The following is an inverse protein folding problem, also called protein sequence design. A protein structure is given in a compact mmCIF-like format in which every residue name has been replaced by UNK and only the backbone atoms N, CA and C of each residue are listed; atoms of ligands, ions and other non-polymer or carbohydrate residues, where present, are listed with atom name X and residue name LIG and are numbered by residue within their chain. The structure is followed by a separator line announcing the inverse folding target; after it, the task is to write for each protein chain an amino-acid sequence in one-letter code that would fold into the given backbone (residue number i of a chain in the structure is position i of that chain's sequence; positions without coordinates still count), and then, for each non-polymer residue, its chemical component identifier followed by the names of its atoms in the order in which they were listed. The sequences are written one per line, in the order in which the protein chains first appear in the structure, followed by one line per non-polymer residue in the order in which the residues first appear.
data_IF_756720424080
#
_entry.id   IF_756720424080
#
_cell.length_a   1.000
_cell.length_b   1.000
_cell.length_c   1.000
_cell.angle_alpha   90.00
_cell.angle_beta   90.00
_cell.angle_gamma   90.00
#
_symmetry.space_group_name_H-M   'P 1'
#
loop_
_entity.id
_entity.type
_entity.pdbx_description
1 polymer ?
#
# COMPACT_ATOMS: atom_id res chain seq x y z
N UNK A 1 2.39 -20.27 5.08
CA UNK A 1 1.83 -21.09 6.28
C UNK A 1 3.47 -21.77 6.51
N UNK A 2 4.32 -22.10 5.56
CA UNK A 2 5.62 -22.41 6.39
C UNK A 2 6.09 -21.41 7.55
N UNK A 3 6.47 -19.54 6.45
CA UNK A 3 7.15 -19.47 7.27
C UNK A 3 6.53 -18.72 8.44
N UNK A 4 5.02 -18.65 8.79
CA UNK A 4 4.92 -19.40 10.81
C UNK A 4 5.24 -20.63 11.38
N UNK A 5 5.39 -21.33 10.60
CA UNK A 5 5.80 -22.50 11.22
C UNK A 5 7.47 -22.36 11.60
N UNK A 6 8.18 -22.03 10.91
CA UNK A 6 9.81 -21.67 11.17
C UNK A 6 9.88 -20.77 12.17
N UNK A 7 8.64 -19.95 12.39
CA UNK A 7 9.00 -19.02 13.36
C UNK A 7 8.51 -19.46 14.74
N UNK A 8 7.41 -20.28 14.67
CA UNK A 8 7.24 -20.97 15.67
C UNK A 8 7.59 -22.42 16.30
N UNK A 9 8.27 -23.11 15.29
CA UNK A 9 8.90 -24.60 15.56
C UNK A 9 10.32 -24.33 15.99
N UNK A 10 11.06 -23.59 15.42
CA UNK A 10 12.68 -23.19 15.23
C UNK A 10 12.37 -21.88 16.08
N UNK A 11 11.83 -20.69 16.71
CA UNK A 11 11.47 -19.72 17.69
C UNK A 11 12.54 -18.52 16.69
N UNK A 12 12.71 -18.68 15.24
CA UNK A 12 13.45 -18.08 14.43
C UNK A 12 12.60 -16.30 14.01
N UNK A 13 13.22 -15.23 14.59
CA UNK A 13 12.81 -13.54 13.92
C UNK A 13 12.32 -13.82 12.54
N UNK A 14 11.62 -13.05 12.31
CA UNK A 14 10.87 -13.13 11.17
C UNK A 14 11.85 -12.79 9.81
N UNK A 15 12.90 -12.02 10.21
CA UNK A 15 13.85 -11.28 9.41
C UNK A 15 15.00 -12.76 9.02
N UNK A 16 15.10 -13.79 10.00
CA UNK A 16 15.72 -14.98 9.76
C UNK A 16 15.11 -15.93 9.08
N UNK A 17 13.51 -15.85 9.17
CA UNK A 17 12.71 -17.08 8.64
C UNK A 17 13.14 -16.23 6.84
N UNK A 18 12.81 -15.35 6.40
CA UNK A 18 12.90 -14.43 5.28
C UNK A 18 14.56 -14.81 4.50
N UNK A 19 15.07 -14.84 5.35
CA UNK A 19 16.48 -15.31 5.01
C UNK A 19 16.91 -16.52 4.74
N UNK A 20 16.54 -17.44 5.63
CA UNK A 20 16.19 -19.02 5.61
C UNK A 20 15.04 -19.22 4.25
N UNK A 21 14.06 -18.67 3.76
CA UNK A 21 13.15 -18.56 2.80
C UNK A 21 13.84 -18.41 1.32
N UNK A 22 14.41 -17.58 1.25
CA UNK A 22 15.73 -16.99 0.56
C UNK A 22 16.68 -18.20 -0.05
N UNK A 23 17.32 -18.47 1.09
CA UNK A 23 18.74 -18.96 1.12
C UNK A 23 18.50 -20.64 2.27
N UNK A 24 18.04 -21.18 1.90
CA UNK A 24 17.45 -22.28 2.64
C UNK A 24 19.36 -22.92 3.29
N UNK A 25 20.35 -22.93 3.02
CA UNK A 25 21.46 -23.17 3.48
C UNK A 25 21.49 -22.40 4.80
N UNK A 26 21.22 -21.27 4.99
CA UNK A 26 21.27 -20.66 6.33
C UNK A 26 20.47 -21.29 7.48
N UNK A 27 19.65 -21.65 7.51
CA UNK A 27 18.72 -23.01 8.22
C UNK A 27 19.57 -23.20 9.65
N UNK A 28 20.75 -23.63 9.25
CA UNK A 28 21.86 -23.74 10.28
C UNK A 28 22.52 -22.90 10.83
N UNK A 29 22.50 -21.58 10.14
CA UNK A 29 23.47 -20.21 10.60
C UNK A 29 22.62 -19.52 10.93
N UNK A 30 22.89 -20.47 13.24
CA UNK A 30 22.09 -19.42 14.04
C UNK A 30 21.28 -20.06 14.73
N UNK A 31 21.61 -21.81 14.57
CA UNK A 31 20.80 -22.83 15.79
C UNK A 31 21.67 -23.00 16.83
N UNK A 32 23.06 -22.94 16.69
CA UNK A 32 23.95 -23.11 17.82
C UNK A 32 23.60 -22.17 18.91
N UNK A 33 22.96 -21.80 19.12
CA UNK A 33 22.45 -21.28 20.64
C UNK A 33 21.30 -22.12 21.25
N UNK A 34 20.46 -22.89 20.50
CA UNK A 34 19.09 -23.17 21.34
C UNK A 34 19.36 -24.68 21.48
N UNK A 35 20.46 -24.95 20.83
CA UNK A 35 20.50 -26.86 21.43
C UNK A 35 21.66 -27.29 21.40
N UNK A 36 23.12 -27.17 21.39
CA UNK A 36 24.51 -27.43 22.11
C UNK A 36 24.25 -27.03 23.42
N UNK A 37 23.73 -28.38 23.92
CA UNK A 37 24.45 -28.94 25.62
C UNK A 37 23.48 -30.39 25.85
N UNK A 38 24.19 -31.23 24.83
CA UNK A 38 24.27 -32.70 25.60
C UNK A 38 24.34 -33.71 24.32
N UNK A 39 25.80 -34.18 24.02
CA UNK A 39 25.90 -35.87 23.70
C UNK A 39 26.46 -35.86 22.16
N UNK A 40 27.85 -36.27 21.82
CA UNK A 40 28.35 -36.55 20.63
C UNK A 40 27.70 -37.38 20.14
N UNK A 41 26.98 -38.30 19.92
CA UNK A 41 25.77 -39.36 19.52
C UNK A 41 25.04 -38.49 18.53
N UNK A 42 24.64 -37.72 19.01
CA UNK A 42 23.27 -36.94 18.64
C UNK A 42 23.58 -36.29 17.10
N UNK A 43 24.51 -36.09 17.23
CA UNK A 43 25.31 -35.28 15.72
C UNK A 43 24.65 -35.76 14.32
N UNK A 44 24.82 -36.90 14.32
CA UNK A 44 24.40 -37.48 12.74
C UNK A 44 23.00 -37.25 12.56
N UNK A 45 22.36 -37.46 13.29
CA UNK A 45 20.53 -37.33 13.43
C UNK A 45 19.95 -35.82 13.40
N UNK A 46 20.88 -35.28 14.42
CA UNK A 46 20.49 -33.81 13.90
C UNK A 46 20.78 -32.95 12.24
N UNK A 47 22.19 -33.28 11.67
CA UNK A 47 22.33 -33.13 10.52
C UNK A 47 21.83 -33.57 9.45
N UNK A 48 20.99 -34.82 9.76
CA UNK A 48 20.04 -35.95 8.74
C UNK A 48 18.37 -35.06 9.18
N UNK A 49 18.56 -34.72 10.27
CA UNK A 49 16.94 -33.97 10.29
C UNK A 49 17.09 -32.58 9.53
N UNK A 50 18.64 -31.81 9.90
CA UNK A 50 18.43 -30.39 9.38
C UNK A 50 18.31 -30.71 7.34
N UNK A 51 19.31 -31.68 6.74
CA UNK A 51 19.14 -32.26 5.80
C UNK A 51 18.22 -32.11 4.99
N UNK A 52 17.11 -32.78 6.04
CA UNK A 52 15.32 -33.13 5.77
C UNK A 52 15.11 -32.18 6.02
N UNK A 53 14.70 -31.25 6.74
CA UNK A 53 14.74 -29.65 6.62
C UNK A 53 14.57 -28.88 5.64
N UNK A 54 15.93 -28.52 5.62
CA UNK A 54 16.33 -27.80 4.35
C UNK A 54 16.03 -28.17 3.07
N UNK A 55 15.61 -29.68 2.49
CA UNK A 55 14.41 -29.53 1.49
C UNK A 55 13.78 -29.71 1.88
N UNK A 56 12.80 -29.78 2.65
CA UNK A 56 11.12 -29.54 3.10
C UNK A 56 11.16 -28.15 2.70
N UNK A 57 12.08 -27.24 3.01
CA UNK A 57 11.52 -25.51 2.98
C UNK A 57 12.42 -25.37 1.62
N UNK A 58 12.86 -26.02 0.90
CA UNK A 58 13.50 -25.71 -0.72
C UNK A 58 11.87 -26.44 -1.74
N UNK A 59 10.96 -27.54 -0.96
CA UNK A 59 10.12 -27.89 -1.54
C UNK A 59 8.89 -27.25 -1.55
N UNK A 60 8.36 -26.75 -0.13
CA UNK A 60 7.35 -26.16 0.16
C UNK A 60 7.25 -24.69 -0.21
N UNK A 61 9.00 -23.95 -0.63
CA UNK A 61 8.99 -22.85 -1.07
C UNK A 61 9.07 -22.59 -2.77
N UNK A 62 8.86 -23.44 -3.42
CA UNK A 62 8.68 -24.19 -4.80
C UNK A 62 6.95 -24.51 -4.76
N UNK A 63 6.57 -24.51 -4.08
CA UNK A 63 5.39 -24.92 -4.27
C UNK A 63 3.87 -24.28 -3.45
N UNK A 64 4.19 -22.97 -3.01
CA UNK A 64 4.18 -22.04 -2.59
C UNK A 64 4.17 -20.72 -3.46
N UNK A 65 2.58 -20.78 -4.23
CA UNK A 65 2.11 -19.76 -4.94
C UNK A 65 2.12 -18.31 -4.53
N UNK A 66 1.85 -17.93 -3.22
CA UNK A 66 1.09 -16.94 -2.42
C UNK A 66 2.06 -16.46 -1.38
N UNK A 67 3.22 -17.16 -1.09
CA UNK A 67 4.45 -16.15 0.28
C UNK A 67 5.45 -16.63 -0.36
N UNK A 68 5.99 -17.28 -1.18
CA UNK A 68 7.41 -17.62 -1.45
C UNK A 68 8.25 -16.80 -1.86
N UNK A 69 9.49 -16.35 -1.81
CA UNK A 69 10.55 -15.70 -2.18
C UNK A 69 10.34 -15.09 -3.72
N UNK A 70 9.77 -16.17 -4.77
CA UNK A 70 9.65 -15.94 -6.23
C UNK A 70 7.93 -15.13 -6.13
N UNK A 71 6.74 -15.03 -5.58
CA UNK A 71 6.25 -14.74 -5.52
C UNK A 71 6.04 -13.39 -4.67
N UNK A 72 7.13 -12.86 -3.81
CA UNK A 72 7.40 -11.68 -3.10
C UNK A 72 8.18 -10.90 -4.08
N UNK A 73 8.95 -11.73 -4.76
CA UNK A 73 9.99 -10.79 -5.95
C UNK A 73 9.02 -10.38 -7.13
N UNK A 74 7.83 -11.37 -7.23
CA UNK A 74 6.62 -10.95 -7.84
C UNK A 74 5.92 -9.70 -7.86
N UNK A 75 5.66 -9.42 -6.98
CA UNK A 75 5.14 -8.33 -6.52
C UNK A 75 5.71 -7.19 -6.17
N UNK A 76 6.89 -7.21 -5.87
CA UNK A 76 7.80 -5.91 -5.60
C UNK A 76 8.28 -5.85 -7.14
N UNK A 77 8.53 -6.55 -7.70
CA UNK A 77 8.13 -6.29 -9.37
C UNK A 77 7.47 -5.00 -10.08
N UNK A 78 5.78 -5.50 -9.77
CA UNK A 78 4.72 -5.47 -10.29
C UNK A 78 4.70 -3.99 -9.39
N UNK A 79 4.94 -3.74 -8.08
CA UNK A 79 4.66 -2.09 -7.47
C UNK A 79 5.63 -1.72 -8.43
N UNK A 80 6.75 -1.83 -8.46
CA UNK A 80 7.88 -1.16 -9.20
C UNK A 80 7.20 -0.31 -10.55
N UNK A 81 6.95 -1.53 -11.61
CA UNK A 81 6.21 -1.48 -13.27
C UNK A 81 5.42 -0.31 -12.82
N UNK A 82 3.98 -0.27 -12.12
CA UNK A 82 3.01 0.17 -11.56
C UNK A 82 3.01 1.69 -11.05
N UNK A 83 4.16 1.92 -10.60
CA UNK A 83 4.83 3.02 -9.62
C UNK A 83 5.46 3.30 -11.03
N UNK A 84 6.00 3.09 -12.13
CA UNK A 84 6.52 3.84 -13.17
C UNK A 84 5.26 4.32 -13.90
N UNK A 85 4.51 3.08 -14.07
CA UNK A 85 3.30 3.26 -14.69
C UNK A 85 2.14 4.59 -14.50
N UNK A 86 2.75 5.16 -13.51
CA UNK A 86 1.93 6.24 -12.26
C UNK A 86 3.06 7.53 -12.88
N UNK A 87 4.17 7.41 -13.14
CA UNK A 87 4.89 8.59 -13.30
C UNK A 87 4.94 8.65 -14.56
N UNK A 88 4.50 7.99 -15.29
CA UNK A 88 4.50 7.99 -16.83
C UNK A 88 3.63 8.73 -17.66
N UNK A 89 2.24 8.39 -16.94
CA UNK A 89 0.93 8.99 -16.74
C UNK A 89 1.07 10.50 -16.37
N UNK A 90 1.42 10.70 -15.44
CA UNK A 90 1.72 12.24 -14.41
C UNK A 90 2.75 13.46 -15.95
N UNK A 91 4.02 12.76 -16.14
CA UNK A 91 4.49 13.35 -17.23
C UNK A 91 3.27 13.22 -18.24
N UNK A 92 3.15 12.27 -18.78
CA UNK A 92 2.21 12.51 -20.24
C UNK A 92 1.18 13.59 -19.99
N UNK A 93 0.44 13.53 -18.87
CA UNK A 93 -0.80 14.73 -18.53
C UNK A 93 0.26 16.04 -18.12
N UNK A 94 1.38 16.42 -18.04
CA UNK A 94 1.78 17.60 -17.60
C UNK A 94 1.95 17.67 -16.27
N UNK A 95 1.59 16.84 -15.32
CA UNK A 95 1.45 17.38 -13.78
C UNK A 95 3.03 17.45 -13.06
N UNK A 96 2.79 18.41 -12.28
CA UNK A 96 4.78 18.54 -12.12
C UNK A 96 4.08 17.99 -10.48
N UNK A 97 5.07 16.89 -10.04
CA UNK A 97 5.37 15.98 -8.94
C UNK A 97 6.59 16.09 -8.09
N UNK A 98 6.58 15.27 -6.97
CA UNK A 98 7.97 14.84 -5.98
C UNK A 98 7.71 13.23 -6.05
N UNK A 99 8.62 12.72 -6.60
CA UNK A 99 8.96 11.30 -6.69
C UNK A 99 8.51 10.52 -5.05
N UNK A 100 8.38 9.40 -4.57
CA UNK A 100 8.51 8.96 -3.40
C UNK A 100 10.02 9.09 -2.71
N UNK A 101 11.08 8.40 -3.47
CA UNK A 101 12.08 8.67 -3.85
C UNK A 101 12.80 10.42 -3.33
N UNK A 102 12.32 11.47 -4.44
CA UNK A 102 12.51 12.77 -3.70
C UNK A 102 12.43 13.24 -2.13
N UNK A 103 11.00 12.68 -2.11
CA UNK A 103 10.73 12.69 -0.78
C UNK A 103 11.36 12.33 0.55
N UNK A 104 11.61 11.12 0.29
CA UNK A 104 12.64 10.65 0.91
C UNK A 104 13.76 10.99 0.98
N UNK A 105 14.67 11.54 0.19
CA UNK A 105 15.68 12.27 0.04
C UNK A 105 15.70 13.54 0.66
N UNK A 106 14.35 14.19 1.17
CA UNK A 106 14.28 15.58 2.15
C UNK A 106 13.85 15.03 3.23
N UNK A 107 14.11 13.88 3.63
CA UNK A 107 13.98 13.28 5.12
C UNK A 107 12.84 13.36 5.51
N UNK A 108 11.21 13.09 4.71
CA UNK A 108 10.04 12.88 5.08
C UNK A 108 9.64 11.76 5.67
N UNK A 109 8.69 11.56 6.24
CA UNK A 109 8.79 10.60 6.80
C UNK A 109 7.31 9.82 6.74
N UNK A 110 6.73 8.88 6.10
CA UNK A 110 5.22 8.06 5.62
C UNK A 110 5.62 9.12 4.39
N UNK A 111 5.73 8.31 3.11
CA UNK A 111 5.52 9.33 1.64
C UNK A 111 4.91 8.92 0.78
N UNK A 112 3.45 9.60 0.33
CA UNK A 112 2.79 8.80 -0.71
C UNK A 112 3.69 9.02 -1.93
N UNK A 113 3.64 7.82 -3.17
CA UNK A 113 4.18 7.87 -4.33
C UNK A 113 4.54 8.28 -4.94
N UNK A 114 3.26 9.33 -5.47
CA UNK A 114 3.82 10.67 -5.68
C UNK A 114 2.91 12.12 -5.04
N UNK A 115 3.81 13.61 -4.64
CA UNK A 115 2.91 14.08 -4.32
C UNK A 115 3.36 15.46 -4.87
N UNK A 116 1.85 15.61 -5.73
CA UNK A 116 1.49 16.42 -6.78
C UNK A 116 1.95 18.34 -6.15
N UNK A 117 2.65 18.97 -7.08
CA UNK A 117 3.17 20.48 -6.80
C UNK A 117 2.36 21.32 -7.14
N UNK A 118 1.28 21.03 -7.96
CA UNK A 118 -0.35 21.54 -8.31
C UNK A 118 -1.19 20.45 -7.88
N UNK A 119 -2.01 20.93 -7.32
CA UNK A 119 -3.13 19.97 -7.13
C UNK A 119 -4.22 19.82 -8.57
N UNK A 120 -4.87 18.91 -8.32
CA UNK A 120 -5.42 18.12 -9.51
C UNK A 120 -7.15 17.58 -9.58
N UNK A 121 -7.80 18.18 -10.49
CA UNK A 121 -9.00 18.03 -9.95
C UNK A 121 -9.53 16.58 -10.37
N UNK A 122 -10.04 15.44 -10.55
CA UNK A 122 -10.31 14.50 -10.98
C UNK A 122 -11.06 13.97 -11.05
N UNK A 123 -12.01 13.49 -12.10
CA UNK A 123 -13.95 12.91 -11.64
C UNK A 123 -13.38 11.93 -11.38
N UNK A 124 -14.73 11.24 -10.49
CA UNK A 124 -14.47 10.30 -9.83
C UNK A 124 -15.71 9.42 -10.99
N UNK A 125 -15.31 8.15 -11.54
CA UNK A 125 -15.81 7.26 -12.49
C UNK A 125 -17.02 6.67 -11.92
N UNK A 126 -17.39 6.59 -10.94
CA UNK A 126 -18.25 5.96 -10.54
C UNK A 126 -19.33 6.97 -9.78
N UNK A 127 -19.11 7.90 -9.35
CA UNK A 127 -20.24 9.67 -9.02
C UNK A 127 -20.33 10.21 -9.94
N UNK A 128 -19.13 10.79 -11.00
CA UNK A 128 -18.89 11.45 -11.59
C UNK A 128 -18.92 13.20 -10.74
N UNK A 129 -18.46 13.02 -9.59
CA UNK A 129 -17.82 14.31 -9.30
C UNK A 129 -16.85 14.69 -9.13
N UNK A 130 -16.28 15.67 -9.14
CA UNK A 130 -15.22 16.09 -9.27
C UNK A 130 -14.09 16.31 -8.04
N UNK A 131 -12.97 15.56 -7.49
CA UNK A 131 -12.39 15.63 -6.39
C UNK A 131 -10.81 16.19 -6.63
N UNK A 132 -10.49 16.96 -5.66
CA UNK A 132 -9.14 17.81 -5.50
C UNK A 132 -8.38 17.01 -5.12
N UNK A 133 -7.05 16.35 -5.72
CA UNK A 133 -6.38 15.52 -5.60
C UNK A 133 -4.67 15.86 -5.46
N UNK A 134 -3.88 15.55 -4.15
CA UNK A 134 -2.77 16.43 -3.88
C UNK A 134 -1.77 15.56 -3.67
N UNK A 135 -1.93 14.32 -3.41
CA UNK A 135 -1.11 13.01 -3.20
C UNK A 135 -1.41 11.98 -4.22
N UNK A 136 -0.80 11.28 -4.76
CA UNK A 136 -1.37 10.05 -5.36
C UNK A 136 -0.30 9.02 -4.49
N UNK A 137 -0.77 7.57 -3.97
CA UNK A 137 -0.91 6.58 -3.24
C UNK A 137 -0.71 5.33 -4.66
N UNK A 138 -0.05 4.40 -5.12
CA UNK A 138 -0.04 3.09 -6.19
C UNK A 138 -0.20 2.35 -5.52
N UNK A 139 -0.94 1.04 -5.57
CA UNK A 139 -1.71 0.08 -4.78
C UNK A 139 -0.62 -1.47 -5.80
N UNK A 140 -0.36 -2.00 -6.44
CA UNK A 140 -0.21 -3.05 -6.92
C UNK A 140 -1.22 -4.40 -6.56
N UNK A 141 -2.08 -3.74 -5.41
CA UNK A 141 -2.91 -5.32 -5.29
C UNK A 141 -4.02 -4.99 -5.72
N UNK A 142 -5.15 -5.62 -5.17
CA UNK A 142 -6.69 -5.55 -4.89
C UNK A 142 -6.92 -4.87 -3.42
N UNK A 143 -8.34 -3.77 -3.90
CA UNK A 143 -8.47 -2.85 -2.62
C UNK A 143 -9.82 -3.90 -2.29
N UNK A 144 -9.52 -4.22 -0.93
CA UNK A 144 -10.68 -4.99 -0.50
C UNK A 144 -10.81 -3.87 1.09
N UNK A 145 -11.79 -4.26 1.84
CA UNK A 145 -11.96 -3.35 2.95
C UNK A 145 -11.29 -3.64 4.33
N UNK A 146 -10.79 -4.49 4.25
CA UNK A 146 -9.73 -4.72 5.52
C UNK A 146 -8.47 -4.03 5.36
N UNK A 147 -7.63 -4.02 4.20
CA UNK A 147 -6.97 -3.74 3.57
C UNK A 147 -6.65 -2.22 3.09
N UNK A 148 -7.71 -1.87 3.26
CA UNK A 148 -7.83 -0.29 2.54
C UNK A 148 -8.25 0.41 4.12
N UNK A 149 -8.62 -0.36 5.49
CA UNK A 149 -9.17 0.66 6.66
C UNK A 149 -7.87 0.01 6.97
N UNK A 150 -7.06 -0.76 7.02
CA UNK A 150 -5.62 -0.96 7.75
C UNK A 150 -4.78 0.25 7.20
N UNK A 151 -4.39 0.48 5.69
CA UNK A 151 -3.71 1.74 4.90
C UNK A 151 -4.30 2.74 5.45
N UNK A 152 -5.87 3.31 5.62
CA UNK A 152 -6.00 4.56 6.10
C UNK A 152 -5.43 4.66 6.96
N UNK A 153 -6.15 3.82 8.24
CA UNK A 153 -5.41 4.21 10.14
C UNK A 153 -3.99 4.78 9.88
N UNK A 154 -3.36 3.38 9.17
CA UNK A 154 -2.00 3.55 9.03
C UNK A 154 -0.50 4.62 8.35
N UNK A 155 -1.60 4.79 6.83
CA UNK A 155 -0.38 5.41 6.53
C UNK A 155 -1.51 6.73 5.67
N UNK A 156 -2.54 6.39 5.31
CA UNK A 156 -3.75 7.73 4.34
C UNK A 156 -4.05 8.85 5.46
N UNK A 157 -4.48 8.26 6.52
CA UNK A 157 -4.45 9.23 7.26
C UNK A 157 -3.78 10.56 7.82
N UNK A 158 -2.22 9.95 7.55
CA UNK A 158 -1.25 10.77 7.73
C UNK A 158 -1.12 12.02 6.50
N UNK A 159 -0.96 10.94 5.82
CA UNK A 159 -1.40 12.16 4.21
C UNK A 159 -2.29 13.18 4.21
N UNK A 160 -3.96 12.66 4.64
CA UNK A 160 -5.05 13.80 4.69
C UNK A 160 -4.55 14.62 5.46
N UNK A 161 -3.82 14.61 6.69
CA UNK A 161 -3.73 15.98 7.86
C UNK A 161 -2.66 16.56 6.95
N UNK A 162 -1.84 16.11 6.55
CA UNK A 162 -0.30 16.95 6.05
C UNK A 162 -0.79 17.38 4.99
N UNK A 163 -1.18 16.86 3.67
CA UNK A 163 -1.39 17.41 2.43
C UNK A 163 -2.72 17.35 1.81
N UNK A 164 -3.86 17.43 3.00
CA UNK A 164 -5.04 17.39 2.25
C UNK A 164 -5.75 16.33 1.53
N UNK A 165 -6.61 16.01 0.66
CA UNK A 165 -7.19 14.92 -0.18
C UNK A 165 -6.08 14.82 -0.93
N UNK A 166 -6.56 13.51 -1.33
CA UNK A 166 -5.97 12.44 -2.23
C UNK A 166 -6.26 10.92 -2.99
N UNK A 167 -5.68 10.52 -3.38
CA UNK A 167 -6.10 9.20 -4.67
C UNK A 167 -4.94 8.32 -4.66
N UNK A 168 -6.16 7.07 -4.01
CA UNK A 168 -5.30 5.82 -3.99
C UNK A 168 -5.41 5.30 -5.62
N UNK A 169 -4.60 4.42 -6.29
CA UNK A 169 -4.77 3.63 -7.28
C UNK A 169 -4.62 2.20 -7.21
N UNK A 170 -6.04 1.52 -7.30
CA UNK A 170 -5.74 0.23 -7.46
C UNK A 170 -5.69 -0.60 -8.03
N UNK A 171 -4.70 -0.95 -8.54
CA UNK A 171 -4.65 -1.32 -10.04
C UNK A 171 -5.00 -3.02 -10.55
N UNK A 172 -5.15 -3.33 -9.77
CA UNK A 172 -6.18 -4.59 -10.28
C UNK A 172 -7.49 -4.27 -9.47
N UNK A 173 -8.42 -3.78 -8.78
CA UNK A 173 -9.58 -3.01 -9.14
C UNK A 173 -9.89 -2.87 -7.30
N UNK A 174 -10.78 -2.68 -6.82
CA UNK A 174 -11.30 -2.51 -5.64
C UNK A 174 -13.05 -2.89 -5.25
N UNK A 175 -13.19 -2.77 -4.45
CA UNK A 175 -15.01 -3.51 -3.40
C UNK A 175 -14.93 -2.27 -3.66
N UNK A 176 -16.85 -1.54 -4.78
CA UNK A 176 -17.30 -0.69 -4.62
C UNK A 176 -18.04 0.01 -3.77
N UNK A 177 -18.28 -0.52 -2.68
CA UNK A 177 -18.76 -0.22 -1.24
C UNK A 177 -17.57 0.48 -0.73
N UNK A 178 -16.66 0.38 -0.95
CA UNK A 178 -15.30 1.61 -0.37
C UNK A 178 -15.34 2.81 -0.88
N UNK A 179 -15.75 2.93 -2.43
CA UNK A 179 -16.03 4.67 -2.86
C UNK A 179 -17.11 4.92 -2.36
N UNK A 180 -18.27 4.36 -1.66
CA UNK A 180 -19.17 5.20 -1.24
C UNK A 180 -19.10 5.19 0.30
N UNK A 181 -18.15 4.48 1.59
CA UNK A 181 -17.95 4.77 2.28
C UNK A 181 -17.08 5.38 3.06
N UNK A 182 -16.25 6.12 2.47
CA UNK A 182 -15.09 7.08 2.69
C UNK A 182 -15.43 8.53 3.56
N UNK A 183 -17.14 8.98 3.22
CA UNK A 183 -17.75 9.89 3.79
C UNK A 183 -18.30 9.10 5.66
N UNK A 184 -16.83 9.26 6.75
CA UNK A 184 -17.18 9.48 7.96
C UNK A 184 -17.60 7.46 8.52
N UNK A 185 -16.42 7.59 8.72
CA UNK A 185 -15.86 6.28 10.26
C UNK A 185 -16.68 6.76 11.39
N UNK A 186 -17.96 6.62 11.22
CA UNK A 186 -18.90 6.63 12.39
C UNK A 186 -19.83 5.32 12.63
N UNK A 187 -19.66 4.29 12.83
CA UNK A 187 -20.31 2.62 12.88
C UNK A 187 -20.63 3.15 14.69
N UNK A 188 -21.39 3.75 14.96
CA UNK A 188 -22.11 3.24 16.44
C UNK A 188 -23.58 2.62 15.75
N UNK A 189 -23.63 1.27 15.99
CA UNK A 189 -24.48 0.37 15.93
C UNK A 189 -25.35 0.36 17.03
N UNK A 190 -26.52 0.92 17.10
CA UNK A 190 -27.63 0.90 18.08
C UNK A 190 -29.27 1.29 17.68
N UNK A 191 -29.99 0.24 16.89
CA UNK A 191 -31.26 0.75 16.42
C UNK A 191 -31.86 1.22 17.43
N UNK A 192 -33.09 2.32 17.06
CA UNK A 192 -34.16 2.56 17.43
C UNK A 192 -34.96 3.50 16.40
N UNK A 193 -36.12 3.17 15.58
CA UNK A 193 -37.14 3.53 14.96
C UNK A 193 -37.82 4.87 16.13
N UNK A 194 -37.82 5.91 15.23
CA UNK A 194 -39.00 6.78 14.89
C UNK A 194 -39.11 7.75 13.89
N UNK A 195 -40.06 8.07 13.75
CA UNK A 195 -40.47 8.60 12.72
C UNK A 195 -40.81 10.09 12.76
N UNK A 196 -40.42 11.05 11.20
CA UNK A 196 -41.47 12.15 11.04
C UNK A 196 -40.19 13.28 10.58
N UNK A 197 -40.86 13.91 9.69
CA UNK A 197 -40.34 15.75 9.19
C UNK A 197 -39.61 15.79 8.33
N UNK A 198 -40.71 16.60 7.34
CA UNK A 198 -39.56 17.41 6.08
C UNK A 198 -38.98 18.10 6.96
N UNK A 199 -37.72 18.65 6.03
CA UNK A 199 -36.71 19.80 6.13
C UNK A 199 -35.98 20.14 5.68
N UNK A 200 -35.34 21.05 4.99
CA UNK A 200 -34.84 21.34 3.56
C UNK A 200 -33.09 21.34 3.90
N UNK A 201 -32.78 20.77 3.25
CA UNK A 201 -31.07 22.00 2.74
C UNK A 201 -30.41 21.97 3.60
N UNK A 202 -28.92 20.96 3.66
CA UNK A 202 -27.54 21.42 3.92
C UNK A 202 -26.47 20.59 3.34
N UNK A 203 -25.62 21.35 2.29
CA UNK A 203 -24.77 21.05 1.49
C UNK A 203 -23.68 20.24 3.20
N UNK A 204 -23.51 19.54 3.34
CA UNK A 204 -22.25 19.52 4.14
C UNK A 204 -20.96 19.03 3.27
N UNK A 205 -20.31 20.22 2.95
CA UNK A 205 -18.77 20.28 2.84
C UNK A 205 -18.19 19.66 3.89
N UNK A 206 -17.89 18.59 4.33
CA UNK A 206 -17.23 17.86 5.27
C UNK A 206 -16.20 18.66 4.96
N UNK A 207 -15.19 19.69 5.68
CA UNK A 207 -14.08 19.84 5.39
C UNK A 207 -13.02 19.07 5.52
N UNK A 208 -13.07 17.52 5.96
CA UNK A 208 -12.13 16.70 5.91
C UNK A 208 -11.36 16.11 4.83
N UNK A 209 -10.71 16.27 4.53
CA UNK A 209 -9.90 15.42 2.87
C UNK A 209 -10.34 14.09 2.94
N UNK A 210 -10.93 14.09 1.57
CA UNK A 210 -11.36 12.35 1.11
C UNK A 210 -10.51 12.13 0.25
N UNK A 211 -9.88 10.60 0.08
CA UNK A 211 -9.46 9.86 0.03
C UNK A 211 -10.26 9.26 -1.51
N UNK A 212 -9.89 9.31 -2.97
CA UNK A 212 -10.50 8.74 -4.03
C UNK A 212 -9.69 7.93 -4.44
N UNK A 213 -10.69 6.74 -4.46
CA UNK A 213 -10.29 5.75 -5.25
C UNK A 213 -10.24 5.33 -6.63
N UNK A 214 -9.03 4.64 -7.34
CA UNK A 214 -8.80 5.04 -9.21
C UNK A 214 -8.55 3.45 -9.26
N UNK A 215 -8.79 2.87 -10.28
CA UNK A 215 -8.20 1.79 -11.03
C UNK A 215 -6.93 1.99 -12.10
N UNK A 216 -6.73 3.16 -12.48
CA UNK A 216 -5.43 4.07 -13.02
C UNK A 216 -5.81 5.34 -12.83
N UNK A 217 -4.69 5.87 -13.45
CA UNK A 217 -4.24 7.77 -13.66
C UNK A 217 -5.81 8.15 -14.60
N UNK A 218 -6.51 9.29 -14.56
CA UNK A 218 -7.41 9.34 -15.76
C UNK A 218 -6.41 10.21 -16.37
N UNK A 219 -7.42 9.90 -18.06
CA UNK A 219 -6.73 11.33 -18.94
C UNK A 219 -7.20 12.42 -19.29
N UNK A 220 -6.46 13.15 -19.92
CA UNK A 220 -6.95 14.01 -20.31
C UNK A 220 -8.83 15.04 -19.92
N UNK A 221 -9.26 14.44 -20.11
CA UNK A 221 -10.65 14.28 -20.38
C UNK A 221 -11.40 14.13 -18.77
N UNK A 222 -10.80 13.79 -18.13
CA UNK A 222 -11.77 13.24 -16.83
C UNK A 222 -10.53 13.85 -15.68
N UNK A 223 -9.54 14.78 -16.04
CA UNK A 223 -8.28 15.43 -15.00
C UNK A 223 -8.08 17.05 -15.35
N UNK A 224 -8.43 17.60 -14.68
CA UNK A 224 -7.69 18.90 -14.64
C UNK A 224 -6.64 19.49 -13.84
N UNK A 225 -5.67 20.27 -14.68
CA UNK A 225 -4.60 20.85 -13.28
C UNK A 225 -5.36 22.31 -12.86
N UNK A 226 -5.46 22.51 -11.53
CA UNK A 226 -5.45 23.87 -10.91
C UNK A 226 -4.68 24.62 -10.66
N UNK A 227 -3.54 24.75 -11.77
CA UNK A 227 -2.43 26.18 -12.26
C UNK A 227 -3.94 27.39 -12.53
N UNK A 228 -3.54 27.75 -10.85
CA UNK A 228 -3.82 29.39 -11.11
C UNK A 228 -2.82 30.17 -12.26
N UNK A 229 -3.05 30.54 -13.04
CA UNK A 229 -2.65 31.21 -14.27
C UNK A 229 -2.12 32.11 -13.28
N UNK A 230 -0.71 31.69 -13.37
CA UNK A 230 0.59 32.97 -13.14
C UNK A 230 0.34 33.59 -14.68
N UNK A 231 -0.20 34.25 -15.19
CA UNK A 231 -0.34 35.17 -16.10
C UNK A 231 -0.18 36.26 -14.86
N UNK A 232 0.79 37.69 -15.68
CA UNK A 232 1.17 39.27 -14.89
C UNK A 232 2.53 38.30 -13.66
N UNK A 233 3.42 39.36 -14.38
CA UNK A 233 3.85 40.26 -15.32
C UNK A 233 5.71 40.22 -15.45
N UNK A 234 6.39 40.14 -16.66
CA UNK A 234 7.45 40.61 -17.06
C UNK A 234 7.48 41.33 -17.98
N UNK A 235 7.37 42.48 -17.58
CA UNK A 235 7.48 43.62 -18.68
C UNK A 235 9.22 43.57 -19.04
N UNK A 236 9.09 44.08 -20.09
CA UNK A 236 10.79 44.03 -20.66
C UNK A 236 11.66 45.30 -19.88
N UNK A 237 12.09 45.66 -19.34
CA UNK A 237 13.02 46.70 -19.18
C UNK A 237 14.01 46.98 -20.28
#
# INVERSE_FOLDING_TARGET
MMRRMLEHMLGLSKQRVSEVLKDPSQLTAGLGGVMVSEAAASDTADEALFARLRADVVRCSRADRSYSPTSDMAKSLAGLEHEAALYAALEAAGVPHWSEQDLRDKGMYKTPDALLQVPVAVRCPLSSRWHIVHWIDSKASFGDDRLHAAALEGQYRTYLNRYGSGAVIYWHGFVRDLADGCSGAGVDGSGHSTSGGRGEGCGNASGGGEVLLLERFPGSGDMQVLAEAVQNEAGPV
#
